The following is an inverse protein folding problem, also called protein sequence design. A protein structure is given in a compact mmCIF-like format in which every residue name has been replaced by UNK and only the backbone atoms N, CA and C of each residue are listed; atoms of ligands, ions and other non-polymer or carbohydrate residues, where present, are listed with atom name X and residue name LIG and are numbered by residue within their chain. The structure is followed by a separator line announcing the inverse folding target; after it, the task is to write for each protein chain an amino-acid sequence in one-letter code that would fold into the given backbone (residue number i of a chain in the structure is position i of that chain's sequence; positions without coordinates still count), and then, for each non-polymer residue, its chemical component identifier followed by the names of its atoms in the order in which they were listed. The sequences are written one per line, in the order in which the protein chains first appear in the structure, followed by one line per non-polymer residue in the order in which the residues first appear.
data_IF_007798957469
#
_entry.id   IF_007798957469
#
_cell.length_a   1.000
_cell.length_b   1.000
_cell.length_c   1.000
_cell.angle_alpha   90.00
_cell.angle_beta   90.00
_cell.angle_gamma   90.00
#
_symmetry.space_group_name_H-M   'P 1'
#
loop_
_entity.id
_entity.type
_entity.pdbx_description
1 polymer ?
#
# COMPACT_ATOMS: atom_id res chain seq x y z
N UNK A 1 8.99 -1.10 -24.03
CA UNK A 1 8.68 -0.90 -22.54
C UNK A 1 7.36 -1.18 -22.59
N UNK A 2 7.14 -2.25 -21.53
CA UNK A 2 5.96 -3.07 -21.20
C UNK A 2 4.83 -1.65 -20.16
N UNK A 3 3.71 -1.16 -20.91
CA UNK A 3 2.63 -0.67 -20.63
C UNK A 3 2.20 -1.47 -19.33
N UNK A 4 3.11 -0.76 -17.80
CA UNK A 4 2.32 -1.04 -16.50
C UNK A 4 1.02 -0.94 -16.03
N UNK A 5 0.13 -0.52 -16.92
CA UNK A 5 -1.00 -0.22 -16.10
C UNK A 5 -1.57 -1.38 -15.32
N UNK A 6 -1.15 -2.29 -15.88
CA UNK A 6 -1.46 -4.24 -14.72
C UNK A 6 -1.20 -3.97 -13.40
N UNK A 7 0.14 -3.44 -13.42
CA UNK A 7 0.47 -2.86 -11.86
C UNK A 7 -0.65 -2.04 -10.69
N UNK A 8 -1.77 -1.34 -10.68
CA UNK A 8 -2.70 -1.14 -10.51
C UNK A 8 -4.04 -2.33 -10.04
N UNK A 9 -4.16 -2.31 -8.93
CA UNK A 9 -4.63 -3.70 -8.56
C UNK A 9 -5.71 -3.11 -7.62
N UNK A 10 -6.56 -3.55 -6.96
CA UNK A 10 -7.25 -3.35 -6.23
C UNK A 10 -6.88 -4.31 -4.36
N UNK A 11 -6.71 -3.91 -3.48
CA UNK A 11 -6.48 -4.07 -2.33
C UNK A 11 -6.20 -5.72 -1.82
N UNK A 12 -7.75 -6.16 -2.29
CA UNK A 12 -7.67 -7.84 -2.54
C UNK A 12 -6.82 -8.36 -3.13
N UNK A 13 -6.41 -8.11 -4.53
CA UNK A 13 -5.64 -8.22 -5.45
C UNK A 13 -4.42 -8.09 -5.79
N UNK A 14 -3.42 -6.73 -4.48
CA UNK A 14 -2.65 -6.86 -4.13
C UNK A 14 -2.05 -7.92 -2.90
N UNK A 15 -3.23 -8.46 -1.84
CA UNK A 15 -2.74 -9.27 -0.89
C UNK A 15 -2.59 -10.84 -1.33
N UNK A 16 -3.38 -10.91 -2.52
CA UNK A 16 -3.26 -12.16 -3.32
C UNK A 16 -2.10 -12.61 -3.58
N UNK A 17 -2.17 -11.31 -4.62
CA UNK A 17 -0.02 -11.30 -4.98
C UNK A 17 1.12 -11.31 -3.98
N UNK A 18 0.90 -10.56 -2.37
CA UNK A 18 1.80 -10.66 -1.95
C UNK A 18 1.91 -12.21 -1.41
N UNK A 19 0.90 -13.02 -1.07
CA UNK A 19 0.68 -14.24 -0.31
C UNK A 19 1.33 -15.08 -1.55
N UNK A 20 0.85 -14.99 -3.34
CA UNK A 20 1.75 -16.05 -4.27
C UNK A 20 3.16 -15.57 -4.22
N UNK A 21 3.67 -13.92 -3.63
CA UNK A 21 5.14 -14.17 -3.22
C UNK A 21 5.73 -14.26 -2.59
N UNK A 22 5.12 -15.00 -0.97
CA UNK A 22 5.38 -15.29 -0.08
C UNK A 22 5.74 -14.14 1.24
N UNK A 23 5.11 -12.92 0.58
CA UNK A 23 4.80 -11.98 1.54
C UNK A 23 3.87 -12.07 2.83
N UNK A 24 4.00 -11.98 3.59
CA UNK A 24 2.97 -11.79 4.89
C UNK A 24 2.37 -10.38 4.92
N UNK A 25 1.20 -10.38 4.27
CA UNK A 25 0.33 -8.91 4.02
C UNK A 25 -0.79 -9.46 4.34
N UNK A 26 -1.79 -8.60 5.30
CA UNK A 26 -3.19 -8.97 5.65
C UNK A 26 -3.55 -7.71 4.81
N UNK A 27 -5.47 -7.94 4.15
CA UNK A 27 -6.18 -7.23 4.09
C UNK A 27 -6.19 -5.64 4.96
N UNK A 28 -6.34 -6.15 6.32
CA UNK A 28 -6.36 -4.98 7.38
C UNK A 28 -5.50 -4.40 7.33
N UNK A 29 -4.24 -4.97 7.51
CA UNK A 29 -2.74 -3.77 7.38
C UNK A 29 -2.80 -3.36 6.47
N UNK A 30 -3.04 -3.94 5.34
CA UNK A 30 -2.74 -3.18 3.84
C UNK A 30 -3.69 -1.60 3.72
N UNK A 31 -5.26 -1.89 4.49
CA UNK A 31 -6.15 -0.95 4.24
C UNK A 31 -5.79 0.36 5.23
N UNK A 32 -4.80 -0.10 6.30
CA UNK A 32 -4.86 1.14 6.96
C UNK A 32 -3.11 1.25 6.34
N UNK A 33 -2.63 1.04 5.80
CA UNK A 33 -1.25 2.10 5.11
C UNK A 33 -2.00 2.93 4.44
N UNK A 34 -3.10 2.51 3.49
CA UNK A 34 -3.53 3.16 2.75
C UNK A 34 -4.17 4.38 3.23
N UNK A 35 -5.14 4.26 4.17
CA UNK A 35 -5.70 5.17 5.18
C UNK A 35 -5.19 6.10 5.83
N UNK A 36 -3.46 5.45 6.31
CA UNK A 36 -2.29 6.46 6.32
C UNK A 36 -1.81 7.13 5.84
N UNK A 37 -1.88 6.61 4.67
CA UNK A 37 -1.16 7.25 3.46
C UNK A 37 0.14 7.32 3.09
N UNK A 38 0.86 6.22 3.95
CA UNK A 38 1.73 5.56 3.32
C UNK A 38 1.61 4.86 1.99
N UNK A 39 0.35 4.33 1.87
CA UNK A 39 0.64 3.85 0.20
C UNK A 39 -0.44 4.54 -0.66
N UNK A 40 -0.06 5.42 -1.74
CA UNK A 40 -0.89 5.95 -2.41
C UNK A 40 -2.03 5.13 -3.28
N UNK A 41 -2.90 5.62 -3.39
CA UNK A 41 -4.29 4.70 -4.25
C UNK A 41 -4.50 6.57 -4.82
N UNK A 42 -5.13 5.01 -6.06
CA UNK A 42 -6.11 6.05 -6.91
C UNK A 42 -7.60 5.29 -6.97
N UNK A 43 -8.70 6.70 -6.60
CA UNK A 43 -9.99 6.08 -6.80
C UNK A 43 -10.53 5.40 -7.74
N UNK A 44 -11.46 3.64 -7.55
CA UNK A 44 -12.05 3.68 -8.92
C UNK A 44 -13.37 3.31 -8.76
N UNK A 45 -14.29 4.38 -8.83
CA UNK A 45 -15.80 3.97 -8.41
C UNK A 45 -15.92 3.37 -6.69
N UNK A 46 -16.46 3.04 -6.24
CA UNK A 46 -16.73 2.13 -4.64
C UNK A 46 -15.22 1.83 -4.41
N UNK A 47 -14.16 1.54 -5.07
CA UNK A 47 -13.08 0.83 -4.88
C UNK A 47 -11.82 1.87 -4.90
N UNK A 48 -10.79 1.37 -4.41
CA UNK A 48 -9.20 1.90 -4.66
C UNK A 48 -8.13 1.04 -4.75
N UNK A 49 -7.87 1.51 -6.02
CA UNK A 49 -6.50 0.55 -6.84
C UNK A 49 -5.30 0.75 -5.95
N UNK A 50 -4.52 0.39 -5.95
CA UNK A 50 -2.81 0.74 -4.96
C UNK A 50 -1.83 0.35 -6.29
N UNK A 51 -0.56 0.51 -6.12
CA UNK A 51 0.15 0.66 -7.21
C UNK A 51 1.01 -0.85 -6.25
N UNK A 52 1.13 -2.11 -7.04
CA UNK A 52 1.47 -3.47 -6.56
C UNK A 52 3.29 -2.84 -6.41
N UNK A 53 4.08 -2.39 -7.14
CA UNK A 53 5.33 -1.98 -6.17
C UNK A 53 5.70 -1.24 -5.29
N UNK A 54 4.68 -0.35 -4.95
CA UNK A 54 4.64 0.33 -3.58
C UNK A 54 4.42 -0.59 -2.78
N UNK A 55 3.57 -1.26 -2.35
CA UNK A 55 2.81 -2.29 -1.79
C UNK A 55 4.22 -3.18 -1.37
N UNK A 56 4.73 -3.97 -2.20
CA UNK A 56 5.83 -4.92 -2.30
C UNK A 56 6.80 -4.41 -1.20
N UNK A 57 7.63 -2.81 -1.94
CA UNK A 57 8.43 -2.44 -1.54
C UNK A 57 8.47 -1.87 0.49
N UNK A 58 7.18 -1.92 0.44
CA UNK A 58 6.97 -1.07 1.81
C UNK A 58 6.91 -2.61 3.09
N UNK A 59 6.37 -3.32 2.38
CA UNK A 59 7.00 -4.50 3.36
C UNK A 59 7.88 -5.47 3.17
N UNK A 60 8.62 -5.15 2.30
CA UNK A 60 10.10 -5.82 2.12
C UNK A 60 11.19 -4.93 2.83
N UNK A 61 10.55 -3.79 2.66
CA UNK A 61 11.97 -2.27 3.39
C UNK A 61 11.37 -1.52 4.75
N UNK A 62 9.99 -1.74 4.56
CA UNK A 62 9.26 -1.41 6.12
C UNK A 62 8.66 -0.03 5.62
N UNK A 63 8.28 0.89 6.50
CA UNK A 63 8.46 2.16 6.69
C UNK A 63 9.45 2.96 6.73
N UNK A 64 9.56 4.09 6.02
CA UNK A 64 11.06 4.71 5.95
C UNK A 64 10.93 5.89 7.43
N UNK A 65 11.96 6.04 8.05
CA UNK A 65 12.04 7.05 9.21
C UNK A 65 11.26 8.15 8.72
N UNK A 66 11.54 8.61 7.57
CA UNK A 66 10.33 9.95 7.22
C UNK A 66 9.41 9.93 7.13
N UNK A 67 8.57 8.71 6.68
CA UNK A 67 7.00 8.34 6.32
C UNK A 67 6.54 8.26 8.10
N UNK A 68 7.46 7.23 8.94
CA UNK A 68 7.12 6.97 10.24
C UNK A 68 7.18 8.62 11.39
N UNK A 69 7.75 8.99 10.75
CA UNK A 69 7.95 10.46 11.09
C UNK A 69 6.81 11.24 10.84
N UNK A 70 6.08 11.71 9.66
CA UNK A 70 5.02 12.44 8.89
C UNK A 70 4.03 11.84 9.87
N UNK A 71 4.03 10.72 9.56
CA UNK A 71 2.70 9.72 10.71
C UNK A 71 2.42 9.89 11.83
N UNK A 72 3.28 9.93 13.05
CA UNK A 72 3.43 10.32 14.01
C UNK A 72 3.24 12.04 13.96
N UNK A 73 3.27 12.83 13.71
CA UNK A 73 3.43 14.24 13.29
C UNK A 73 1.98 14.76 13.24
N UNK A 74 1.49 13.96 12.38
CA UNK A 74 0.20 14.10 11.68
C UNK A 74 -1.06 13.26 12.86
N UNK A 75 -0.94 12.62 13.88
CA UNK A 75 -1.17 12.30 14.74
C UNK A 75 -1.40 12.79 16.02
N UNK A 76 0.03 13.32 16.56
CA UNK A 76 -0.24 14.58 16.94
C UNK A 76 -0.38 15.71 17.32
N UNK A 77 -1.25 16.20 15.92
CA UNK A 77 -1.71 17.58 15.93
C UNK A 77 -3.35 17.24 16.13
N UNK A 78 -3.65 15.85 16.72
CA UNK A 78 -5.22 15.86 16.67
C UNK A 78 -5.48 15.96 18.09
#
# INVERSE_FOLDING_TARGET
MKNNNSDFISLTAAVRRAKSEGLNLSYAGLRRFVAEGFIPHVPNGSHILVYYPNVANLIKNGVTAEQSRAYQLSRSRS
#
